data_IF_703757287337
#
_entry.id   IF_703757287337
#
_cell.length_a   1.000
_cell.length_b   1.000
_cell.length_c   1.000
_cell.angle_alpha   90.00
_cell.angle_beta   90.00
_cell.angle_gamma   90.00
#
_symmetry.space_group_name_H-M   'P 1'
#
loop_
_entity.id
_entity.type
_entity.pdbx_description
1 polymer ?
#
# COMPACT_ATOMS: atom_id res chain seq x y z
N UNK A 1 4.31 9.58 -9.17
CA UNK A 1 3.94 7.83 -8.72
C UNK A 1 3.60 8.19 -7.30
N UNK A 2 2.05 7.70 -6.63
CA UNK A 2 1.25 7.44 -5.99
C UNK A 2 1.80 6.50 -4.77
N UNK A 3 2.10 6.31 -3.56
CA UNK A 3 2.20 5.60 -2.68
C UNK A 3 0.92 5.52 -1.51
N UNK A 4 0.50 4.37 -1.19
CA UNK A 4 -0.54 4.41 -0.11
C UNK A 4 -0.86 3.26 1.03
N UNK A 5 -0.95 3.89 2.21
CA UNK A 5 -0.27 3.13 3.08
C UNK A 5 -1.53 3.12 4.31
N UNK A 6 -2.63 1.86 4.41
CA UNK A 6 -3.78 1.82 5.07
C UNK A 6 -3.90 0.80 5.82
N UNK A 7 -4.77 0.44 7.15
CA UNK A 7 -4.83 -0.70 7.95
C UNK A 7 -6.28 -0.98 8.19
N UNK A 8 -7.23 -1.56 8.32
CA UNK A 8 -8.44 -1.99 8.63
C UNK A 8 -9.82 -0.87 8.98
N UNK A 9 -9.00 -0.08 9.51
CA UNK A 9 -9.26 1.72 10.15
C UNK A 9 -9.44 2.86 9.11
N UNK A 10 -8.48 2.52 8.13
CA UNK A 10 -8.75 3.55 7.43
C UNK A 10 -7.22 3.75 6.68
N UNK A 11 -6.98 4.78 5.71
CA UNK A 11 -6.21 5.23 5.24
C UNK A 11 -5.28 6.24 6.20
N UNK A 12 -4.36 5.90 6.45
CA UNK A 12 -2.83 6.13 7.43
C UNK A 12 -2.12 7.14 6.72
N UNK A 13 -1.63 6.69 5.32
CA UNK A 13 -0.76 8.06 4.76
C UNK A 13 -0.82 8.04 2.67
N UNK A 14 -0.92 9.00 2.37
CA UNK A 14 -1.15 9.17 0.95
C UNK A 14 0.50 10.23 0.36
N UNK A 15 1.23 9.17 -0.05
CA UNK A 15 2.50 10.16 -0.50
C UNK A 15 2.64 10.56 -1.89
N UNK A 16 2.97 10.92 -2.37
CA UNK A 16 2.59 11.67 -3.99
C UNK A 16 4.10 11.87 -4.44
N UNK A 17 4.62 11.25 -4.90
CA UNK A 17 6.34 11.74 -5.92
C UNK A 17 5.96 12.51 -7.09
N UNK A 18 6.67 13.55 -6.93
CA UNK A 18 6.68 14.21 -8.20
C UNK A 18 6.59 14.25 -9.75
N UNK A 19 5.68 14.61 -10.82
CA UNK A 19 6.08 14.16 -11.79
C UNK A 19 7.64 13.68 -11.93
N UNK A 20 7.55 12.80 -12.97
CA UNK A 20 9.19 11.72 -13.17
C UNK A 20 10.21 11.72 -12.38
N UNK A 21 9.78 11.62 -11.27
CA UNK A 21 10.10 10.61 -10.00
C UNK A 21 9.48 9.33 -9.71
N UNK A 22 10.62 8.24 -9.40
CA UNK A 22 10.13 6.80 -9.43
C UNK A 22 10.75 7.06 -8.10
N UNK A 23 9.64 5.88 -7.24
CA UNK A 23 10.18 5.31 -5.90
C UNK A 23 11.32 4.59 -5.94
N UNK A 24 12.44 4.97 -5.89
CA UNK A 24 13.70 4.46 -5.42
C UNK A 24 13.70 4.36 -4.02
N UNK A 25 15.11 3.09 -3.22
CA UNK A 25 14.90 3.00 -1.96
C UNK A 25 15.47 4.33 -1.31
N UNK A 26 15.64 5.46 -1.21
CA UNK A 26 15.84 6.67 -0.78
C UNK A 26 14.75 6.99 -0.51
N UNK A 27 13.71 8.02 -1.77
CA UNK A 27 12.09 8.49 -1.42
C UNK A 27 11.56 7.15 -0.63
N UNK A 28 11.69 6.17 -0.77
CA UNK A 28 11.17 5.01 -0.02
C UNK A 28 10.99 5.37 1.43
N UNK A 29 12.90 4.95 2.01
CA UNK A 29 12.75 5.44 3.29
C UNK A 29 12.43 6.17 4.34
N UNK A 30 12.34 7.35 3.24
CA UNK A 30 11.99 8.61 3.89
C UNK A 30 9.93 8.64 4.05
N UNK A 31 9.93 8.04 3.38
CA UNK A 31 8.37 7.66 3.33
C UNK A 31 7.64 6.64 4.49
N UNK A 32 8.56 5.78 4.49
CA UNK A 32 8.56 5.04 6.18
C UNK A 32 8.72 5.76 7.35
N UNK A 33 9.60 6.85 7.02
CA UNK A 33 9.99 7.72 8.04
C UNK A 33 8.77 8.70 8.59
N UNK A 34 7.97 9.00 7.78
CA UNK A 34 6.80 9.98 7.70
C UNK A 34 5.31 8.80 7.74
N UNK A 35 5.56 7.47 7.68
CA UNK A 35 4.56 6.67 7.83
C UNK A 35 4.60 6.45 9.15
N UNK A 36 5.48 6.52 9.57
CA UNK A 36 6.40 6.08 11.27
C UNK A 36 5.22 7.31 12.05
N UNK A 37 6.11 8.25 11.52
CA UNK A 37 5.00 9.62 12.33
C UNK A 37 3.71 9.68 11.82
N UNK A 38 2.85 9.44 11.30
CA UNK A 38 1.64 9.45 10.70
C UNK A 38 0.66 8.62 11.56
N UNK A 39 1.61 7.36 11.56
CA UNK A 39 1.28 5.71 12.32
C UNK A 39 1.06 6.66 14.28
N UNK A 40 2.03 7.40 14.67
CA UNK A 40 1.91 7.33 15.88
C UNK A 40 0.64 8.62 16.76
N UNK A 41 0.17 9.36 15.46
CA UNK A 41 -0.81 9.71 16.76
C UNK A 41 -2.25 9.53 16.11
N UNK A 42 -1.96 8.33 15.06
CA UNK A 42 -3.11 7.62 14.37
C UNK A 42 -3.90 6.37 15.22
N UNK A 43 -2.26 5.95 15.21
CA UNK A 43 -2.57 4.16 15.77
C UNK A 43 -1.63 4.02 16.64
N UNK A 44 -1.13 4.49 17.84
CA UNK A 44 -0.27 4.47 18.93
C UNK A 44 -0.48 3.24 19.08
N UNK A 45 -1.01 2.28 19.16
CA UNK A 45 -1.17 0.87 19.49
C UNK A 45 -0.23 0.33 18.63
N UNK A 46 -0.32 0.28 17.66
CA UNK A 46 0.48 -0.16 16.71
C UNK A 46 2.62 -0.05 17.14
N UNK A 47 2.70 1.28 17.56
CA UNK A 47 4.07 0.99 17.42
C UNK A 47 4.52 0.29 18.59
N UNK A 48 3.43 -0.11 20.25
CA UNK A 48 3.44 -0.84 20.98
C UNK A 48 4.05 -2.23 20.73
N UNK A 49 2.64 -2.59 19.83
CA UNK A 49 2.60 -4.11 19.43
C UNK A 49 3.32 -5.04 18.66
N UNK A 50 4.09 -3.80 17.41
CA UNK A 50 4.49 -3.82 16.59
C UNK A 50 4.05 -3.75 15.20
N UNK A 51 4.48 -3.85 14.21
CA UNK A 51 3.73 -3.36 12.71
C UNK A 51 4.32 -4.17 11.70
N UNK A 52 2.89 -5.34 11.39
CA UNK A 52 3.34 -6.09 10.04
C UNK A 52 2.92 -5.27 9.04
N UNK A 53 3.98 -5.06 7.87
CA UNK A 53 3.78 -4.66 7.11
C UNK A 53 4.10 -5.60 5.69
N UNK A 54 2.49 -5.36 4.64
CA UNK A 54 2.65 -5.81 3.25
C UNK A 54 2.73 -4.52 2.62
N UNK A 55 3.77 -4.81 1.58
CA UNK A 55 4.43 -4.21 0.18
C UNK A 55 4.66 -5.62 -0.59
N UNK A 56 4.62 -5.17 -1.87
CA UNK A 56 4.94 -5.91 -2.77
C UNK A 56 6.31 -6.14 -2.96
N UNK A 57 7.15 -7.20 -3.47
CA UNK A 57 8.40 -8.03 -4.08
C UNK A 57 8.38 -7.72 -5.35
N UNK A 58 7.95 -6.97 -5.84
CA UNK A 58 8.11 -7.00 -7.52
C UNK A 58 9.80 -6.56 -8.22
N UNK A 59 9.79 -7.75 -8.99
CA UNK A 59 11.13 -7.56 -9.97
C UNK A 59 10.52 -7.36 -11.29
N UNK A 60 11.89 -6.55 -12.26
CA UNK A 60 12.60 -5.98 -11.61
C UNK A 60 13.06 -5.06 -11.30
N UNK A 61 14.56 -4.47 -11.35
CA UNK A 61 14.93 -3.26 -11.03
C UNK A 61 13.85 -1.65 -11.39
N UNK A 62 13.75 -1.25 -10.15
CA UNK A 62 14.61 -1.18 -8.48
C UNK A 62 14.08 -1.79 -7.33
N UNK A 63 14.40 -2.67 -7.13
CA UNK A 63 14.21 -3.81 -5.40
C UNK A 63 13.95 -2.35 -4.75
N UNK A 64 13.07 -1.61 -4.99
CA UNK A 64 12.57 -0.54 -3.57
C UNK A 64 12.54 -1.16 -2.12
N UNK A 65 11.69 -2.11 -2.47
CA UNK A 65 11.20 -2.47 -1.40
C UNK A 65 11.98 -3.34 -0.64
N UNK A 66 12.97 -4.18 -1.48
CA UNK A 66 13.64 -5.04 -1.11
C UNK A 66 14.98 -4.78 -0.79
N UNK A 67 15.40 -3.80 -1.08
CA UNK A 67 16.79 -2.97 -1.45
C UNK A 67 17.36 -3.25 0.28
N UNK A 68 18.72 -3.25 0.39
CA UNK A 68 19.44 -3.26 2.06
C UNK A 68 18.97 -2.01 2.57
N UNK A 69 19.26 -1.26 1.64
CA UNK A 69 18.67 0.06 2.72
C UNK A 69 17.71 0.26 3.21
N UNK A 70 16.48 -0.49 2.52
CA UNK A 70 14.87 -0.69 2.93
C UNK A 70 14.98 -1.39 3.73
N UNK A 71 15.64 -2.20 3.99
CA UNK A 71 15.68 -3.99 5.14
C UNK A 71 16.06 -3.13 6.07
N UNK A 72 17.54 -2.59 5.78
CA UNK A 72 17.98 -1.45 7.36
C UNK A 72 16.76 -0.88 7.80
N UNK A 73 16.08 0.03 7.30
CA UNK A 73 15.05 0.80 8.00
C UNK A 73 13.93 0.71 8.68
N UNK A 74 13.45 -0.61 7.83
CA UNK A 74 12.06 -1.77 8.24
C UNK A 74 13.14 -1.99 9.90
N UNK A 75 14.23 -2.91 9.31
CA UNK A 75 14.65 -3.56 11.01
C UNK A 75 15.14 -2.37 12.04
N UNK A 76 15.54 -1.38 11.77
CA UNK A 76 15.72 -0.32 12.84
C UNK A 76 14.05 0.24 13.27
N UNK A 77 12.76 0.19 13.01
CA UNK A 77 11.97 -0.04 13.23
C UNK A 77 11.15 -0.96 14.03
N UNK A 78 12.01 -2.34 13.73
CA UNK A 78 11.01 -3.27 14.06
C UNK A 78 9.79 -3.79 13.54
N UNK A 79 9.95 -3.26 12.20
CA UNK A 79 8.73 -4.12 11.48
C UNK A 79 8.89 -5.47 10.96
N UNK A 80 7.53 -6.26 10.87
CA UNK A 80 7.61 -7.42 10.49
C UNK A 80 7.21 -7.51 9.41
N UNK A 81 8.19 -8.05 8.18
CA UNK A 81 7.58 -8.35 6.87
C UNK A 81 6.93 -9.55 6.60
N UNK A 82 5.33 -9.32 6.23
CA UNK A 82 4.74 -10.00 5.75
C UNK A 82 5.26 -10.43 4.57
N UNK A 83 5.65 -11.97 4.51
CA UNK A 83 5.66 -12.46 3.22
C UNK A 83 4.82 -12.55 2.45
N UNK A 84 5.47 -11.73 0.91
CA UNK A 84 4.73 -11.81 -0.37
C UNK A 84 5.30 -12.95 -1.43
N UNK A 85 4.46 -13.02 -2.42
CA UNK A 85 5.02 -14.02 -3.52
C UNK A 85 5.34 -12.83 -4.76
N UNK A 86 5.93 -13.14 -5.41
CA UNK A 86 6.00 -12.25 -6.70
C UNK A 86 4.94 -12.15 -7.62
N UNK A 87 4.69 -11.26 -8.48
CA UNK A 87 3.42 -11.25 -9.27
C UNK A 87 2.60 -11.34 -8.74
N UNK A 88 1.88 -11.29 -7.60
CA UNK A 88 1.11 -11.77 -7.01
C UNK A 88 0.05 -10.53 -6.45
N UNK A 89 -0.48 -9.30 -7.56
CA UNK A 89 -1.21 -8.83 -7.19
C UNK A 89 -2.79 -8.93 -6.17
N UNK A 90 -3.13 -10.01 -6.70
CA UNK A 90 -4.43 -10.88 -6.22
C UNK A 90 -4.19 -11.30 -4.66
N UNK A 91 -3.23 -11.09 -4.36
CA UNK A 91 -2.54 -11.43 -3.05
C UNK A 91 -2.24 -10.39 -2.10
N UNK A 92 -2.39 -8.43 -2.73
CA UNK A 92 -1.96 -7.49 -2.20
C UNK A 92 -3.07 -6.95 -2.57
N UNK A 93 -3.73 -6.32 -0.57
CA UNK A 93 -5.09 -5.84 -0.43
C UNK A 93 -4.80 -4.09 -1.26
N UNK A 94 -4.21 -3.76 -1.64
CA UNK A 94 -3.70 -2.60 -2.60
C UNK A 94 -4.25 -2.92 -4.00
N UNK A 95 -3.94 -4.08 -4.38
CA UNK A 95 -4.28 -4.36 -5.82
C UNK A 95 -4.99 -5.04 -6.30
N UNK A 96 -5.76 -5.74 -5.41
CA UNK A 96 -6.93 -6.24 -5.68
C UNK A 96 -8.65 -5.76 -4.85
N UNK A 97 -7.99 -4.77 -4.02
CA UNK A 97 -9.57 -4.07 -3.49
C UNK A 97 -9.41 -2.74 -3.66
N UNK A 98 -8.03 -2.17 -3.56
CA UNK A 98 -7.61 -0.57 -3.41
C UNK A 98 -7.95 0.02 -5.09
N UNK A 99 -7.01 -0.40 -5.91
CA UNK A 99 -6.70 0.68 -7.10
C UNK A 99 -7.85 0.39 -8.26
N UNK A 100 -8.27 -0.37 -7.89
CA UNK A 100 -9.27 -1.24 -9.05
C UNK A 100 -10.78 0.15 -8.55
N UNK A 101 -11.24 0.11 -7.93
CA UNK A 101 -11.96 0.98 -7.43
C UNK A 101 -11.52 3.00 -7.89
N UNK A 102 -10.24 3.17 -6.95
CA UNK A 102 -10.09 4.52 -7.51
C UNK A 102 -9.68 4.44 -8.86
N UNK A 103 -8.96 3.39 -10.03
CA UNK A 103 -8.82 3.71 -11.55
C UNK A 103 -9.96 3.61 -11.95
N UNK A 104 -11.57 3.36 -11.65
CA UNK A 104 -12.80 3.57 -12.12
C UNK A 104 -13.45 4.53 -11.65
N UNK A 105 -12.85 5.73 -10.66
CA UNK A 105 -13.28 6.99 -9.98
C UNK A 105 -12.67 7.78 -10.85
N UNK A 106 -11.43 7.55 -11.31
CA UNK A 106 -10.79 8.67 -12.04
C UNK A 106 -11.04 8.38 -13.46
N UNK A 107 -11.72 7.40 -14.04
CA UNK A 107 -11.81 7.15 -15.42
C UNK A 107 -12.70 8.09 -15.82
N UNK A 108 -12.11 8.89 -16.93
CA UNK A 108 -12.97 9.26 -18.24
C UNK A 108 -12.69 10.80 -17.24
N UNK A 109 -11.79 11.31 -16.61
CA UNK A 109 -11.88 12.75 -16.15
C UNK A 109 -10.76 12.92 -16.63
N UNK A 110 -10.61 14.26 -16.64
CA UNK A 110 -9.43 15.14 -17.14
C UNK A 110 -9.02 16.08 -16.15
N UNK A 111 -7.72 16.27 -15.95
CA UNK A 111 -7.55 17.05 -15.09
C UNK A 111 -6.52 18.68 -15.84
N UNK A 112 -6.68 19.72 -15.08
CA UNK A 112 -5.56 20.59 -15.83
C UNK A 112 -4.42 20.66 -15.44
N UNK A 113 -3.99 20.00 -14.38
CA UNK A 113 -2.75 19.66 -13.53
C UNK A 113 -2.97 19.04 -12.73
N UNK A 114 -1.15 19.06 -12.12
CA UNK A 114 -1.24 17.78 -10.71
C UNK A 114 -1.98 17.71 -9.25
N UNK A 115 -1.93 19.00 -8.58
CA UNK A 115 -2.86 19.16 -8.01
C UNK A 115 -4.10 19.06 -8.33
N UNK A 116 -5.13 19.14 -9.13
CA UNK A 116 -6.54 18.82 -8.92
C UNK A 116 -6.56 17.13 -9.24
N UNK A 117 -5.61 16.94 -9.39
CA UNK A 117 -5.82 15.29 -9.78
C UNK A 117 -5.25 14.37 -8.18
N UNK A 118 -4.24 15.59 -7.74
CA UNK A 118 -4.27 15.07 -6.41
C UNK A 118 -5.05 15.62 -5.03
N UNK A 119 -5.93 16.51 -5.45
CA UNK A 119 -7.15 16.76 -5.22
C UNK A 119 -8.25 15.73 -5.04
N UNK A 120 -8.59 15.50 -5.98
CA UNK A 120 -9.72 14.32 -6.58
C UNK A 120 -9.24 13.06 -5.56
N UNK A 121 -8.19 12.50 -5.98
CA UNK A 121 -7.92 11.38 -5.27
C UNK A 121 -7.70 11.44 -3.84
N UNK A 122 -7.43 12.36 -3.21
CA UNK A 122 -7.42 13.26 -1.63
C UNK A 122 -9.06 12.83 -1.35
N UNK A 123 -9.96 13.70 -2.18
CA UNK A 123 -11.45 13.71 -1.59
C UNK A 123 -11.67 12.52 -1.99
N UNK A 124 -11.52 11.48 -2.60
CA UNK A 124 -11.97 9.86 -2.75
C UNK A 124 -11.69 9.18 -1.82
N UNK A 125 -10.71 9.29 -1.13
CA UNK A 125 -9.77 8.59 -0.16
C UNK A 125 -10.71 9.29 1.32
N UNK A 126 -11.49 10.50 1.45
CA UNK A 126 -11.70 10.81 2.45
C UNK A 126 -13.03 10.63 2.46
N UNK A 127 -13.95 9.70 1.55
CA UNK A 127 -15.02 9.56 1.13
C UNK A 127 -15.22 7.93 1.67
N UNK A 128 -14.42 6.96 1.47
CA UNK A 128 -14.28 5.97 1.94
C UNK A 128 -14.58 5.50 3.70
N UNK A 129 -15.46 4.46 3.77
CA UNK A 129 -15.70 4.35 5.33
C UNK A 129 -14.71 3.03 6.14
N UNK A 130 -15.04 3.15 7.25
CA UNK A 130 -13.56 1.94 7.75
C UNK A 130 -14.35 0.74 7.58
N UNK A 131 -15.43 0.28 6.98
CA UNK A 131 -16.01 -1.08 6.34
C UNK A 131 -15.25 -1.41 5.30
N UNK A 132 -15.03 -0.02 3.92
CA UNK A 132 -14.13 -0.79 2.62
C UNK A 132 -13.12 -1.29 2.97
N UNK A 133 -12.45 -0.75 4.03
CA UNK A 133 -10.85 -1.21 4.67
C UNK A 133 -10.86 -1.97 5.01
N UNK A 134 -11.97 -2.61 6.36
CA UNK A 134 -12.02 -3.38 6.61
C UNK A 134 -12.18 -4.87 5.80
N UNK A 135 -13.01 -5.39 4.91
CA UNK A 135 -13.26 -5.55 3.94
C UNK A 135 -12.10 -6.10 2.85
N UNK A 136 -11.31 -5.36 2.88
CA UNK A 136 -10.17 -5.38 2.23
C UNK A 136 -8.64 -6.14 2.83
N UNK A 137 -8.83 -5.42 4.00
CA UNK A 137 -7.99 -6.64 4.55
C UNK A 137 -8.52 -8.10 5.20
N UNK A 138 -9.48 -8.03 5.34
CA UNK A 138 -9.79 -9.40 5.70
C UNK A 138 -10.44 -9.93 4.07
N UNK A 139 -10.42 -9.69 3.35
CA UNK A 139 -10.11 -10.63 2.04
C UNK A 139 -8.95 -11.48 1.87
N UNK A 140 -8.28 -11.03 2.67
CA UNK A 140 -6.40 -11.47 2.77
C UNK A 140 -6.70 -12.97 2.76
N UNK A 141 -7.66 -13.51 4.07
CA UNK A 141 -7.22 -14.81 4.60
C UNK A 141 -8.05 -15.48 3.42
N UNK A 142 -9.17 -15.33 3.08
CA UNK A 142 -10.14 -16.11 1.94
C UNK A 142 -9.03 -16.43 0.58
N UNK A 143 -8.65 -15.15 0.11
CA UNK A 143 -7.74 -15.24 -0.67
C UNK A 143 -6.38 -15.98 -0.90
N UNK A 144 -5.49 -15.96 0.27
CA UNK A 144 -4.57 -16.85 0.32
C UNK A 144 -5.08 -18.44 0.61
N UNK A 145 -6.13 -18.97 1.22
CA UNK A 145 -6.88 -19.82 0.83
C UNK A 145 -6.86 -20.33 -0.49
N UNK A 146 -7.41 -19.76 -1.34
CA UNK A 146 -7.74 -19.86 -2.52
C UNK A 146 -6.64 -20.23 -3.52
N UNK A 147 -5.44 -19.33 -3.13
CA UNK A 147 -4.15 -19.36 -3.85
C UNK A 147 -3.82 -20.71 -3.51
N UNK A 148 -4.03 -21.41 -2.71
CA UNK A 148 -3.07 -22.86 -1.94
C UNK A 148 -3.97 -23.80 -2.48
N UNK A 149 -5.23 -23.30 -2.57
CA UNK A 149 -6.52 -24.39 -3.38
C UNK A 149 -6.01 -24.60 -4.84
N UNK A 150 -5.33 -23.48 -5.09
CA UNK A 150 -5.30 -23.63 -6.17
C UNK A 150 -3.88 -24.05 -7.38
N UNK A 151 -3.21 -24.01 -5.57
CA UNK A 151 -1.40 -24.77 -6.14
C UNK A 151 -0.44 -23.88 -6.71
N UNK A 152 -0.87 -22.61 -5.88
CA UNK A 152 0.10 -20.79 -6.80
C UNK A 152 -0.40 -20.84 -7.56
N UNK A 153 -1.37 -20.75 -8.42
CA UNK A 153 -2.34 -20.02 -9.74
C UNK A 153 -2.73 -19.11 -9.20
N UNK A 154 -3.11 -17.91 -10.49
CA UNK A 154 -3.79 -17.01 -10.11
C UNK A 154 -4.98 -17.38 -9.78
N UNK A 155 -5.65 -16.37 -8.54
CA UNK A 155 -7.24 -16.07 -8.53
C UNK A 155 -8.00 -15.03 -9.19
N UNK A 156 -8.69 -16.22 -10.46
CA UNK A 156 -9.98 -15.18 -11.05
C UNK A 156 -10.62 -14.54 -10.18
N UNK A 157 -10.79 -12.97 -10.82
CA UNK A 157 -12.07 -12.36 -10.30
C UNK A 157 -13.21 -12.53 -10.43
#
# INVERSE_FOLDING_TARGET
MTTVFWDSRGMILLNILPKGESLNADPYCETLDRLRHTVRPKRPELLRSGIFLQHDNEPPPPHTHTSKRTMEWLERYRWDIIPHPAHSPDLASSGFHLFGPLKSHLGGKKFEDEDELIGEVRDWFSKLDANFFTQGIYSLLPRRHKCIALHGDYIEK
#
